data_IF_795513723174
#
_entry.id   IF_795513723174
#
_cell.length_a   1.000
_cell.length_b   1.000
_cell.length_c   1.000
_cell.angle_alpha   90.00
_cell.angle_beta   90.00
_cell.angle_gamma   90.00
#
_symmetry.space_group_name_H-M   'P 1'
#
loop_
_entity.id
_entity.type
_entity.pdbx_description
1 polymer ?
#
# COMPACT_ATOMS: atom_id res chain seq x y z
N UNK A 1 -6.39 9.50 1.52
CA UNK A 1 -5.77 8.11 2.41
C UNK A 1 -4.78 8.45 2.86
N UNK A 2 -3.44 8.66 2.36
CA UNK A 2 -2.34 8.83 3.03
C UNK A 2 -2.40 10.20 4.12
N UNK A 3 -2.50 11.15 3.88
CA UNK A 3 -2.63 12.38 4.60
C UNK A 3 -3.53 11.75 5.85
N UNK A 4 -4.56 11.29 6.09
CA UNK A 4 -5.47 11.04 6.96
C UNK A 4 -4.56 9.74 7.85
N UNK A 5 -4.25 8.77 7.32
CA UNK A 5 -3.20 8.02 8.17
C UNK A 5 -2.20 8.23 8.80
N UNK A 6 -1.48 9.60 8.46
CA UNK A 6 -0.52 10.57 8.99
C UNK A 6 -1.07 11.26 9.82
N UNK A 7 -2.12 11.94 9.67
CA UNK A 7 -2.60 12.83 10.85
C UNK A 7 -3.21 11.19 12.32
N UNK A 8 -3.31 10.13 11.95
CA UNK A 8 -4.07 9.33 13.48
C UNK A 8 -4.99 8.62 13.05
N UNK A 9 -5.32 8.29 11.34
CA UNK A 9 -6.65 8.00 11.08
C UNK A 9 -7.84 8.49 11.18
N UNK A 10 -8.76 9.06 10.26
CA UNK A 10 -9.99 9.58 9.96
C UNK A 10 -10.85 9.13 11.50
N UNK A 11 -11.27 9.85 12.52
CA UNK A 11 -12.14 9.31 13.47
C UNK A 11 -11.22 9.49 14.60
N UNK A 12 -10.00 9.16 14.96
CA UNK A 12 -8.91 8.98 16.18
C UNK A 12 -9.50 10.41 16.78
N UNK A 13 -8.94 10.44 17.89
CA UNK A 13 -9.37 11.23 19.25
C UNK A 13 -7.97 11.68 18.93
N UNK A 14 -7.12 11.50 18.58
CA UNK A 14 -5.55 12.31 18.39
C UNK A 14 -5.53 12.70 17.02
N UNK A 15 -6.25 13.02 16.24
CA UNK A 15 -6.53 13.12 14.90
C UNK A 15 -5.61 14.32 14.69
N UNK A 16 -4.38 14.51 13.79
CA UNK A 16 -3.90 16.05 13.46
C UNK A 16 -2.88 16.07 14.94
N UNK A 17 -3.21 15.23 15.53
CA UNK A 17 -1.88 15.93 16.94
C UNK A 17 -0.41 15.76 16.24
N UNK A 18 0.40 16.55 16.79
CA UNK A 18 1.86 16.60 16.59
C UNK A 18 2.66 15.56 16.87
N UNK A 19 2.25 14.58 17.47
CA UNK A 19 3.28 13.19 17.77
C UNK A 19 2.84 11.96 16.56
N UNK A 20 1.92 12.65 15.95
CA UNK A 20 1.50 11.35 14.41
C UNK A 20 2.17 11.93 13.62
N UNK A 21 2.41 13.43 13.20
CA UNK A 21 2.45 14.22 12.39
C UNK A 21 4.25 13.75 12.07
N UNK A 22 4.60 14.24 13.80
CA UNK A 22 5.92 14.05 14.00
C UNK A 22 6.71 12.56 13.50
N UNK A 23 5.76 11.14 14.00
CA UNK A 23 6.36 10.32 13.77
C UNK A 23 6.01 9.82 12.23
N UNK A 24 4.97 10.22 11.60
CA UNK A 24 4.83 9.88 10.10
C UNK A 24 6.01 10.82 9.25
N UNK A 25 6.46 12.20 9.68
CA UNK A 25 7.38 12.51 9.10
C UNK A 25 8.88 12.34 9.12
N UNK A 26 9.35 11.95 10.38
CA UNK A 26 10.11 10.87 11.45
C UNK A 26 10.29 10.00 10.31
N UNK A 27 9.92 9.10 10.47
CA UNK A 27 9.65 7.74 8.79
C UNK A 27 9.72 8.25 8.10
N UNK A 28 9.28 9.09 7.19
CA UNK A 28 9.31 9.78 5.98
C UNK A 28 11.20 10.28 6.04
N UNK A 29 11.42 11.14 6.43
CA UNK A 29 12.47 11.44 6.78
C UNK A 29 13.64 10.51 7.18
N UNK A 30 13.85 9.35 7.72
CA UNK A 30 14.45 8.38 7.92
C UNK A 30 14.87 7.13 6.54
N UNK A 31 13.46 7.26 5.53
CA UNK A 31 13.41 5.84 4.37
C UNK A 31 14.65 7.57 3.23
N UNK A 32 14.34 8.76 3.21
CA UNK A 32 14.46 9.28 2.24
C UNK A 32 16.19 9.60 2.59
N UNK A 33 16.88 8.92 4.02
CA UNK A 33 18.19 9.50 4.43
C UNK A 33 18.68 8.02 4.05
N UNK A 34 17.88 6.54 4.43
CA UNK A 34 18.41 5.56 4.01
C UNK A 34 18.44 5.08 2.12
N UNK A 35 17.87 5.93 1.79
CA UNK A 35 17.81 5.63 0.60
C UNK A 35 18.81 6.71 -0.66
N UNK A 36 18.94 7.82 0.39
CA UNK A 36 20.18 8.83 -0.45
C UNK A 36 21.61 8.32 0.04
N UNK A 37 21.68 8.26 1.34
CA UNK A 37 23.12 8.28 1.65
C UNK A 37 23.52 6.54 1.55
N UNK A 38 22.83 5.37 1.31
CA UNK A 38 23.42 4.32 1.50
C UNK A 38 23.26 3.46 0.22
N UNK A 39 23.88 2.77 -0.31
CA UNK A 39 24.09 2.10 -2.04
C UNK A 39 23.50 0.30 -1.76
N UNK A 40 23.69 -0.11 -2.78
CA UNK A 40 23.49 -1.30 -3.25
C UNK A 40 22.01 -1.89 -2.71
N UNK A 41 22.42 -2.95 -1.39
CA UNK A 41 21.31 -3.82 -0.67
C UNK A 41 20.57 -2.88 0.01
N UNK A 42 20.83 -1.66 0.87
CA UNK A 42 20.25 -1.32 1.77
C UNK A 42 19.56 -0.25 1.25
N UNK A 43 19.84 -0.22 0.12
CA UNK A 43 18.82 1.27 -0.46
C UNK A 43 17.64 0.68 -0.98
N UNK A 44 17.40 -0.84 -0.83
CA UNK A 44 16.51 -1.37 -1.55
C UNK A 44 15.40 -1.52 -1.17
N UNK A 45 15.54 -2.00 0.42
CA UNK A 45 15.49 -2.08 1.23
C UNK A 45 15.35 -0.91 2.62
N UNK A 46 15.28 0.13 2.08
CA UNK A 46 15.42 1.55 3.17
C UNK A 46 13.45 1.64 3.28
N UNK A 47 12.59 1.04 2.28
CA UNK A 47 11.23 1.20 3.00
C UNK A 47 10.89 -0.07 4.04
N UNK A 48 11.54 -1.00 4.31
CA UNK A 48 11.24 -1.85 5.40
C UNK A 48 12.26 -1.64 6.00
N UNK A 49 13.01 -1.31 6.34
CA UNK A 49 13.80 -0.53 7.49
C UNK A 49 13.31 0.97 8.13
N UNK A 50 12.60 2.10 7.41
CA UNK A 50 11.71 2.95 7.95
C UNK A 50 10.61 2.37 8.19
N UNK A 51 9.85 1.56 7.97
CA UNK A 51 8.93 0.20 8.96
C UNK A 51 8.85 0.10 10.22
N UNK A 52 10.33 -0.72 10.29
CA UNK A 52 11.07 -1.18 11.92
C UNK A 52 11.12 -0.29 12.63
N UNK A 53 11.62 1.17 11.64
CA UNK A 53 12.15 1.87 12.76
C UNK A 53 10.82 2.85 12.91
N UNK A 54 9.98 3.09 12.15
CA UNK A 54 8.44 3.46 12.50
C UNK A 54 8.24 3.04 14.32
N UNK A 55 7.55 1.64 13.45
CA UNK A 55 7.37 1.27 14.56
C UNK A 55 7.63 0.49 15.93
N UNK A 56 8.75 0.47 16.16
CA UNK A 56 9.61 0.67 17.02
C UNK A 56 9.65 2.05 18.28
N UNK A 57 9.16 3.23 16.90
CA UNK A 57 9.33 4.60 17.79
C UNK A 57 8.15 4.38 18.15
N UNK A 58 7.21 4.67 17.52
CA UNK A 58 5.67 3.95 17.98
C UNK A 58 5.33 3.25 19.33
N UNK A 59 6.06 1.84 19.73
CA UNK A 59 6.02 1.11 20.48
C UNK A 59 6.77 2.08 21.73
N UNK A 60 7.93 2.74 21.74
CA UNK A 60 7.99 3.62 22.59
C UNK A 60 7.11 4.63 23.07
N UNK A 61 6.24 5.54 22.31
CA UNK A 61 5.19 6.16 22.65
C UNK A 61 4.06 5.87 23.18
N UNK A 62 4.20 4.34 23.12
CA UNK A 62 2.82 3.69 23.99
C UNK A 62 1.33 3.65 22.60
N UNK A 63 1.96 3.84 21.41
CA UNK A 63 0.94 3.54 20.32
C UNK A 63 0.37 2.34 19.37
N UNK A 64 1.21 1.02 20.26
CA UNK A 64 1.35 0.00 19.42
C UNK A 64 0.65 -1.11 20.31
N UNK A 65 -0.73 -1.89 19.84
CA UNK A 65 -0.71 -2.85 20.22
C UNK A 65 -0.68 -3.72 20.41
N UNK A 66 -0.19 -4.91 20.89
CA UNK A 66 -0.07 -6.51 20.41
C UNK A 66 -1.38 -7.15 20.78
N UNK A 67 -1.99 -6.80 21.36
CA UNK A 67 -3.19 -7.61 21.86
C UNK A 67 -3.56 -8.50 20.54
N UNK A 68 -3.86 -8.12 19.41
CA UNK A 68 -4.36 -8.46 18.03
C UNK A 68 -3.55 -9.94 18.11
N UNK A 69 -2.20 -9.40 18.08
CA UNK A 69 -1.42 -10.51 17.57
C UNK A 69 -1.60 -11.97 18.47
N UNK A 70 -2.17 -11.97 20.20
CA UNK A 70 -2.28 -12.56 21.33
C UNK A 70 -3.80 -13.49 21.24
N UNK A 71 -4.30 -12.21 20.02
CA UNK A 71 -5.90 -13.09 19.92
C UNK A 71 -5.91 -13.83 18.45
N UNK A 72 -5.29 -13.70 17.56
CA UNK A 72 -5.10 -14.28 16.36
C UNK A 72 -4.78 -15.94 16.37
N UNK A 73 -6.06 -16.41 15.58
CA UNK A 73 -5.65 -17.76 15.34
C UNK A 73 -4.58 -17.97 14.63
N UNK A 74 -3.76 -19.35 14.90
CA UNK A 74 -2.41 -19.75 14.14
C UNK A 74 -2.58 -20.14 12.80
N UNK A 75 -4.11 -20.68 12.48
CA UNK A 75 -4.66 -21.02 11.11
C UNK A 75 -6.24 -20.25 11.26
N UNK A 76 -6.15 -18.84 9.75
CA UNK A 76 -7.27 -18.12 9.55
C UNK A 76 -7.25 -18.42 8.29
N UNK A 77 -8.56 -19.06 7.62
CA UNK A 77 -9.16 -19.24 6.58
C UNK A 77 -9.75 -18.13 5.92
N UNK A 78 -9.35 -17.67 4.47
CA UNK A 78 -9.38 -16.48 3.74
C UNK A 78 -11.30 -16.33 3.70
N UNK A 79 -12.05 -15.38 4.12
CA UNK A 79 -13.15 -15.28 4.29
C UNK A 79 -13.48 -14.30 2.83
N UNK A 80 -14.33 -15.18 2.57
CA UNK A 80 -15.12 -14.19 0.98
C UNK A 80 -16.02 -13.10 1.20
N UNK A 81 -16.24 -12.07 0.60
CA UNK A 81 -16.78 -11.25 1.19
C UNK A 81 -16.91 -10.45 2.77
N UNK A 82 -15.70 -10.67 3.32
CA UNK A 82 -15.27 -10.27 4.72
C UNK A 82 -16.31 -8.90 5.38
N UNK A 83 -15.84 -7.89 4.09
CA UNK A 83 -16.27 -6.52 4.15
C UNK A 83 -17.86 -6.03 3.86
N UNK A 84 -18.38 -7.33 3.42
CA UNK A 84 -20.02 -7.20 2.90
C UNK A 84 -20.14 -8.07 1.33
N UNK A 85 -21.07 -7.96 1.12
CA UNK A 85 -21.42 -8.83 0.09
C UNK A 85 -21.53 -7.47 -1.39
N UNK A 86 -21.08 -7.75 -2.16
CA UNK A 86 -20.98 -6.82 -3.43
C UNK A 86 -22.44 -6.21 -3.96
N UNK A 87 -22.99 -4.98 -3.23
CA UNK A 87 -23.43 -4.07 -3.86
C UNK A 87 -23.17 -3.08 -5.10
N UNK A 88 -24.28 -2.82 -5.91
CA UNK A 88 -24.66 -2.55 -7.27
C UNK A 88 -25.12 -0.68 -7.11
N UNK A 89 -24.35 0.17 -7.18
CA UNK A 89 -24.50 1.52 -6.96
C UNK A 89 -23.63 2.37 -8.16
N UNK A 90 -24.93 2.63 -9.02
CA UNK A 90 -24.07 3.66 -10.17
C UNK A 90 -22.93 4.33 -9.90
N UNK A 91 -23.36 5.62 -8.69
CA UNK A 91 -22.33 6.45 -8.48
C UNK A 91 -20.50 5.97 -7.91
N UNK A 92 -20.23 4.83 -7.37
CA UNK A 92 -19.43 4.50 -7.11
C UNK A 92 -18.46 3.72 -8.53
N UNK A 93 -20.04 3.47 -8.72
CA UNK A 93 -19.13 2.10 -10.33
C UNK A 93 -18.74 3.43 -10.81
N UNK A 94 -19.16 4.10 -11.16
CA UNK A 94 -18.41 5.15 -12.41
C UNK A 94 -16.89 5.84 -11.74
N UNK A 95 -17.30 6.07 -10.13
CA UNK A 95 -15.82 6.59 -9.35
C UNK A 95 -14.78 5.59 -9.99
N UNK A 96 -15.15 4.34 -9.40
CA UNK A 96 -13.72 3.22 -9.56
C UNK A 96 -13.65 2.99 -10.84
N UNK A 97 -14.55 3.24 -11.98
CA UNK A 97 -13.74 2.87 -13.69
C UNK A 97 -12.83 4.40 -13.68
N UNK A 98 -13.47 5.22 -13.05
CA UNK A 98 -12.28 6.13 -13.18
C UNK A 98 -10.81 5.82 -12.88
N UNK A 99 -10.82 5.48 -11.50
CA UNK A 99 -9.58 5.00 -10.74
C UNK A 99 -8.96 4.14 -11.32
N UNK A 100 -10.03 2.86 -11.83
CA UNK A 100 -9.39 1.67 -12.98
C UNK A 100 -8.40 2.58 -14.31
N UNK A 101 -9.11 3.31 -14.62
CA UNK A 101 -8.46 3.81 -15.71
C UNK A 101 -7.29 4.68 -15.33
N UNK A 102 -6.87 5.72 -14.30
CA UNK A 102 -5.74 5.81 -13.91
C UNK A 102 -4.52 4.79 -13.36
N UNK A 103 -5.20 3.76 -12.91
CA UNK A 103 -4.37 2.36 -12.63
C UNK A 103 -3.54 1.73 -13.73
N UNK A 104 -4.59 2.04 -14.82
CA UNK A 104 -3.94 1.06 -15.87
C UNK A 104 -2.90 1.85 -16.89
N UNK A 105 -2.72 3.50 -16.26
CA UNK A 105 -2.32 4.44 -17.29
C UNK A 105 -0.76 4.49 -16.51
N UNK A 106 -0.95 4.08 -15.00
CA UNK A 106 -0.19 3.86 -14.31
C UNK A 106 0.88 2.80 -14.30
N UNK A 107 0.48 1.38 -14.30
CA UNK A 107 0.62 -0.11 -14.52
C UNK A 107 1.35 -0.05 -15.90
N UNK A 108 0.67 0.96 -17.19
CA UNK A 108 1.74 0.90 -18.31
C UNK A 108 3.12 1.33 -18.07
N UNK A 109 3.28 2.31 -17.26
CA UNK A 109 4.50 3.39 -17.13
C UNK A 109 5.28 1.81 -16.22
N UNK A 110 4.76 1.37 -15.59
CA UNK A 110 5.77 0.58 -14.40
C UNK A 110 6.40 -0.77 -15.39
N UNK A 111 4.95 -1.07 -16.06
CA UNK A 111 5.82 -2.62 -17.19
C UNK A 111 6.75 -2.01 -18.14
N UNK A 112 6.55 -0.58 -18.57
CA UNK A 112 8.00 0.05 -19.80
C UNK A 112 9.37 0.37 -18.30
N UNK A 113 9.12 0.77 -17.59
CA UNK A 113 10.28 0.88 -16.63
C UNK A 113 10.81 -0.44 -15.99
N UNK A 114 10.09 -1.76 -15.57
CA UNK A 114 10.51 -2.95 -15.88
C UNK A 114 11.26 -3.81 -16.89
N UNK A 115 10.38 -3.41 -18.29
CA UNK A 115 10.85 -3.87 -19.78
C UNK A 115 12.47 -2.91 -19.19
N UNK A 116 12.53 -1.83 -19.45
CA UNK A 116 14.02 -1.33 -19.55
C UNK A 116 14.80 -2.10 -18.66
N UNK A 117 14.39 -2.35 -17.47
CA UNK A 117 15.63 -2.48 -16.39
C UNK A 117 15.91 -4.21 -16.37
N UNK A 118 15.14 -5.24 -17.19
CA UNK A 118 14.67 -6.57 -17.52
C UNK A 118 15.57 -6.58 -18.75
N UNK A 119 15.89 -5.80 -19.50
CA UNK A 119 15.77 -5.36 -21.01
C UNK A 119 15.00 -6.58 -22.21
N UNK A 120 13.48 -6.04 -21.89
CA UNK A 120 13.01 -6.78 -22.28
C UNK A 120 12.29 -6.44 -23.22
N UNK A 121 12.23 -6.17 -24.35
CA UNK A 121 11.32 -5.76 -25.10
C UNK A 121 9.47 -5.97 -24.80
N UNK A 122 8.48 -5.03 -24.68
CA UNK A 122 7.46 -5.42 -24.26
C UNK A 122 6.91 -5.08 -25.56
N UNK A 123 5.44 -5.35 -26.10
CA UNK A 123 4.70 -5.13 -27.30
C UNK A 123 3.29 -5.33 -26.53
N UNK A 124 2.01 -4.68 -27.57
CA UNK A 124 0.76 -5.03 -27.30
C UNK A 124 0.08 -6.07 -26.73
N UNK A 125 0.57 -7.41 -27.08
CA UNK A 125 0.32 -8.52 -26.73
C UNK A 125 0.74 -8.45 -25.29
N UNK A 126 1.89 -8.05 -24.61
CA UNK A 126 2.13 -8.60 -23.06
C UNK A 126 1.38 -8.02 -22.56
N UNK A 127 1.46 -6.23 -23.01
CA UNK A 127 0.22 -5.19 -21.96
C UNK A 127 -1.08 -5.77 -22.28
N UNK A 128 -1.71 -6.02 -23.22
CA UNK A 128 -2.68 -7.09 -22.98
C UNK A 128 -3.26 -8.00 -22.11
N UNK A 129 -2.14 -9.10 -21.87
CA UNK A 129 -1.90 -9.81 -20.80
C UNK A 129 -2.03 -9.45 -19.26
N UNK A 130 -1.19 -8.30 -19.73
CA UNK A 130 -1.02 -7.50 -18.58
C UNK A 130 -2.33 -6.78 -17.89
N UNK A 131 -2.51 -6.54 -18.22
CA UNK A 131 -4.29 -5.59 -18.23
C UNK A 131 -5.38 -6.59 -17.81
N UNK A 132 -5.58 -8.07 -18.13
CA UNK A 132 -5.80 -8.71 -18.30
C UNK A 132 -5.68 -9.65 -16.65
N UNK A 133 -4.43 -9.50 -16.26
CA UNK A 133 -4.62 -10.04 -15.52
C UNK A 133 -4.73 -9.08 -14.20
N UNK A 134 -4.39 -7.73 -14.46
CA UNK A 134 -4.67 -6.92 -13.23
C UNK A 134 -6.30 -6.97 -13.30
N UNK A 135 -7.31 -6.68 -14.14
CA UNK A 135 -8.26 -6.98 -14.25
C UNK A 135 -8.77 -7.75 -13.09
N UNK A 136 -8.79 -9.37 -13.38
CA UNK A 136 -8.56 -10.31 -12.70
C UNK A 136 -8.33 -10.37 -11.10
N UNK A 137 -7.04 -10.18 -11.16
CA UNK A 137 -6.59 -9.48 -9.68
C UNK A 137 -7.81 -8.65 -8.86
N UNK A 138 -8.05 -7.36 -9.42
CA UNK A 138 -9.13 -6.36 -9.22
C UNK A 138 -10.55 -7.29 -8.47
N UNK A 139 -10.90 -8.24 -9.50
CA UNK A 139 -12.02 -8.96 -9.09
C UNK A 139 -11.74 -9.99 -8.11
N UNK A 140 -10.89 -10.27 -8.11
CA UNK A 140 -10.42 -11.24 -7.22
C UNK A 140 -10.42 -10.67 -5.39
N UNK A 141 -9.66 -9.42 -5.85
CA UNK A 141 -9.39 -8.76 -4.52
C UNK A 141 -10.79 -8.30 -4.04
N UNK A 142 -12.05 -8.10 -4.85
CA UNK A 142 -13.40 -7.59 -4.41
C UNK A 142 -14.36 -8.88 -3.80
N UNK A 143 -13.25 -10.17 -3.94
CA UNK A 143 -14.11 -11.13 -3.45
C UNK A 143 -13.81 -11.52 -2.34
N UNK A 144 -12.32 -11.36 -1.93
CA UNK A 144 -11.66 -11.67 -0.64
C UNK A 144 -10.53 -10.69 -0.42
#
# INVERSE_FOLDING_TARGET
AAINDMAGGVGSKDFGSLENLALAFGVLLFIIIMYRFFDGFIRSISILLGLLFGTIVAAFMGKVSLQAVGEADWFHGIQPFYFGTPTFELTPIITMILVACVGIVEATGVYFALSDICNKKIGEKELTKGYRAEGLAMVLGGIF
#
